data_IF_274895519673
#
_entry.id   IF_274895519673
#
_cell.length_a   1.000
_cell.length_b   1.000
_cell.length_c   1.000
_cell.angle_alpha   90.00
_cell.angle_beta   90.00
_cell.angle_gamma   90.00
#
_symmetry.space_group_name_H-M   'P 1'
#
loop_
_entity.id
_entity.type
_entity.pdbx_description
1 polymer ?
#
# COMPACT_ATOMS: atom_id res chain seq x y z
N UNK A 1 0.15 -9.90 10.15
CA UNK A 1 1.19 -10.36 10.48
C UNK A 1 1.93 -10.86 11.59
N UNK A 2 1.79 -9.89 12.62
CA UNK A 2 1.97 -9.56 14.21
C UNK A 2 1.06 -10.67 14.78
N UNK A 3 -0.53 -10.58 14.26
CA UNK A 3 -1.25 -11.65 15.15
C UNK A 3 -0.98 -13.56 14.61
N UNK A 4 0.00 -13.48 14.12
CA UNK A 4 0.37 -14.93 13.67
C UNK A 4 1.58 -15.35 14.77
N UNK A 5 1.41 -14.66 15.47
CA UNK A 5 2.48 -15.13 16.72
C UNK A 5 4.23 -14.96 16.35
N UNK A 6 4.32 -14.17 15.26
CA UNK A 6 5.78 -14.04 14.99
C UNK A 6 6.30 -12.80 15.94
N UNK A 7 7.44 -13.18 16.23
CA UNK A 7 8.02 -11.69 16.65
C UNK A 7 8.84 -10.96 15.44
N UNK A 8 8.64 -9.45 15.50
CA UNK A 8 8.88 -8.28 14.73
C UNK A 8 10.05 -8.50 14.04
N UNK A 9 11.21 -8.97 14.55
CA UNK A 9 12.42 -9.60 13.65
C UNK A 9 12.19 -10.81 12.56
N UNK A 10 11.34 -11.61 13.18
CA UNK A 10 10.97 -12.24 12.39
C UNK A 10 10.75 -12.00 11.03
N UNK A 11 9.33 -11.08 11.27
CA UNK A 11 8.47 -10.18 9.81
C UNK A 11 9.10 -9.55 9.27
N UNK A 12 9.99 -9.23 9.91
CA UNK A 12 11.03 -8.14 9.54
C UNK A 12 11.64 -8.81 8.41
N UNK A 13 12.36 -10.05 8.46
CA UNK A 13 13.61 -11.00 7.84
C UNK A 13 12.55 -11.17 6.59
N UNK A 14 11.12 -11.82 6.58
CA UNK A 14 10.03 -12.66 6.21
C UNK A 14 9.87 -11.59 5.02
N UNK A 15 9.76 -10.51 5.09
CA UNK A 15 8.89 -9.31 4.69
C UNK A 15 10.41 -8.77 3.73
N UNK A 16 11.26 -9.06 3.84
CA UNK A 16 12.99 -8.48 3.12
C UNK A 16 12.88 -9.52 2.06
N UNK A 17 12.94 -10.77 2.56
CA UNK A 17 13.01 -12.02 1.48
C UNK A 17 11.72 -11.58 0.52
N UNK A 18 10.57 -10.76 0.82
CA UNK A 18 9.56 -11.38 -0.02
C UNK A 18 9.79 -10.40 -0.69
N UNK A 19 9.97 -8.84 -0.46
CA UNK A 19 10.32 -7.57 -1.41
C UNK A 19 11.39 -8.00 -2.52
N UNK A 20 12.29 -8.58 -2.07
CA UNK A 20 13.30 -9.28 -2.81
C UNK A 20 12.54 -10.04 -3.96
N UNK A 21 12.20 -11.21 -3.88
CA UNK A 21 11.18 -11.64 -4.99
C UNK A 21 10.37 -10.96 -5.58
N UNK A 22 9.50 -9.83 -5.03
CA UNK A 22 8.46 -8.78 -5.95
C UNK A 22 9.48 -8.18 -6.62
N UNK A 23 10.51 -7.27 -6.38
CA UNK A 23 11.39 -6.88 -7.28
C UNK A 23 11.40 -7.49 -8.46
N UNK A 24 12.24 -8.47 -8.66
CA UNK A 24 12.45 -9.87 -9.78
C UNK A 24 11.53 -9.92 -10.96
N UNK A 25 9.98 -10.13 -9.32
CA UNK A 25 9.20 -10.13 -10.62
C UNK A 25 8.93 -9.06 -11.01
N UNK A 26 8.62 -8.11 -10.80
CA UNK A 26 7.96 -6.56 -11.09
C UNK A 26 9.17 -6.11 -12.15
N UNK A 27 10.34 -6.52 -12.25
CA UNK A 27 11.37 -6.07 -13.26
C UNK A 27 11.47 -7.16 -14.47
N UNK A 28 10.44 -8.22 -14.23
CA UNK A 28 10.56 -8.81 -15.34
C UNK A 28 9.26 -8.52 -15.92
N UNK A 29 8.17 -8.45 -15.55
CA UNK A 29 7.05 -7.86 -15.96
C UNK A 29 7.08 -6.41 -16.42
N UNK A 30 7.92 -5.95 -16.22
CA UNK A 30 8.08 -3.92 -16.40
C UNK A 30 8.81 -4.37 -18.14
N UNK A 31 9.67 -5.09 -17.96
CA UNK A 31 10.99 -5.52 -18.81
C UNK A 31 10.16 -5.12 -20.62
N UNK A 32 8.91 -6.09 -20.98
CA UNK A 32 8.20 -5.86 -22.48
C UNK A 32 7.48 -4.27 -22.19
N UNK A 33 7.10 -3.86 -20.98
CA UNK A 33 6.30 -2.61 -21.47
C UNK A 33 7.88 -1.24 -21.67
N UNK A 34 8.85 -1.47 -21.01
CA UNK A 34 9.98 -0.91 -21.58
C UNK A 34 10.55 -0.89 -23.35
N UNK A 35 10.84 -2.04 -23.13
CA UNK A 35 11.28 -2.40 -24.69
C UNK A 35 10.62 -2.44 -25.63
N UNK A 36 9.07 -2.73 -26.31
CA UNK A 36 8.03 -2.55 -26.80
C UNK A 36 6.76 -1.53 -26.87
N UNK A 37 6.98 -0.74 -25.78
CA UNK A 37 5.97 0.33 -25.44
C UNK A 37 4.74 -0.20 -25.24
N UNK A 38 4.47 -1.39 -25.23
CA UNK A 38 3.18 -2.39 -24.98
C UNK A 38 2.44 -2.16 -23.20
N UNK A 39 1.28 -1.77 -23.19
CA UNK A 39 0.17 -2.08 -21.96
C UNK A 39 0.45 -3.69 -21.31
N UNK A 40 -0.21 -3.36 -20.50
CA UNK A 40 -0.94 -5.12 -19.84
C UNK A 40 -1.75 -5.35 -20.56
N UNK A 41 -2.88 -5.06 -21.15
CA UNK A 41 -3.70 -5.76 -22.17
C UNK A 41 -3.16 -6.55 -23.46
N UNK A 42 -2.36 -5.88 -23.81
CA UNK A 42 -1.73 -6.39 -25.28
C UNK A 42 -0.62 -7.98 -24.17
N UNK A 43 0.20 -7.64 -23.46
CA UNK A 43 1.13 -8.67 -22.85
C UNK A 43 0.27 -9.65 -22.14
N UNK A 44 -1.59 -9.73 -22.12
CA UNK A 44 -2.19 -10.60 -21.81
C UNK A 44 -2.52 -11.78 -22.57
N UNK A 45 -2.31 -10.47 -24.26
CA UNK A 45 -3.18 -11.49 -25.07
C UNK A 45 -1.85 -12.32 -26.13
N UNK A 46 -0.39 -12.05 -25.26
CA UNK A 46 0.38 -13.23 -25.96
C UNK A 46 0.64 -14.18 -24.80
N UNK A 47 0.27 -14.41 -23.59
CA UNK A 47 0.12 -15.53 -22.35
C UNK A 47 -1.38 -16.22 -22.93
N UNK A 48 -2.62 -15.49 -23.44
CA UNK A 48 -3.99 -16.33 -23.02
C UNK A 48 -4.57 -16.12 -24.90
N UNK A 49 -3.97 -15.79 -25.40
CA UNK A 49 -4.34 -15.59 -26.84
C UNK A 49 -5.37 -14.63 -27.10
N UNK A 50 -5.58 -14.08 -28.20
CA UNK A 50 -7.07 -13.12 -28.68
C UNK A 50 -8.48 -13.13 -27.79
N UNK A 51 -8.57 -14.57 -28.06
CA UNK A 51 -10.18 -14.45 -27.53
C UNK A 51 -9.97 -14.88 -25.84
N UNK A 52 -8.61 -15.48 -25.52
CA UNK A 52 -8.99 -16.22 -23.68
C UNK A 52 -7.94 -14.57 -22.61
N UNK A 53 -7.59 -13.32 -23.98
CA UNK A 53 -7.01 -11.93 -22.99
C UNK A 53 -8.13 -12.04 -22.55
N UNK A 54 -9.73 -11.70 -23.11
CA UNK A 54 -10.68 -11.25 -22.52
C UNK A 54 -11.25 -11.45 -21.06
N UNK A 55 -10.73 -12.64 -20.65
CA UNK A 55 -11.15 -13.00 -19.00
C UNK A 55 -10.15 -12.29 -18.16
N UNK A 56 -8.98 -12.51 -18.24
CA UNK A 56 -7.99 -11.60 -17.88
C UNK A 56 -8.06 -9.91 -17.60
N UNK A 57 -8.23 -9.72 -18.77
CA UNK A 57 -9.28 -8.56 -18.45
C UNK A 57 -9.96 -7.90 -17.45
N UNK A 58 -11.29 -9.02 -17.94
CA UNK A 58 -12.14 -8.86 -16.93
C UNK A 58 -11.97 -8.65 -15.43
N UNK A 59 -11.53 -9.72 -15.47
CA UNK A 59 -11.05 -10.00 -13.63
C UNK A 59 -10.04 -8.67 -13.25
N UNK A 60 -9.33 -8.50 -14.04
CA UNK A 60 -8.54 -7.13 -13.61
C UNK A 60 -9.02 -5.79 -13.59
N UNK A 61 -10.20 -5.79 -14.61
CA UNK A 61 -11.33 -4.05 -14.28
C UNK A 61 -11.68 -4.13 -13.10
N UNK A 62 -12.36 -5.90 -12.52
CA UNK A 62 -13.26 -5.88 -11.03
C UNK A 62 -12.16 -5.77 -9.94
N UNK A 63 -11.01 -5.87 -10.01
CA UNK A 63 -10.08 -5.83 -9.13
C UNK A 63 -9.52 -4.32 -9.25
N UNK A 64 -9.46 -3.45 -10.04
CA UNK A 64 -9.47 -2.43 -10.42
C UNK A 64 -10.43 -1.34 -9.39
N UNK A 65 -11.64 -1.96 -9.81
CA UNK A 65 -12.94 -0.92 -9.07
C UNK A 65 -13.06 -1.12 -7.92
N UNK A 66 -12.34 -2.54 -7.16
CA UNK A 66 -12.71 -2.55 -5.68
C UNK A 66 -11.40 -2.32 -5.12
N UNK A 67 -10.46 -2.05 -5.55
CA UNK A 67 -9.09 -1.32 -4.69
C UNK A 67 -9.30 0.16 -4.72
N UNK A 68 -9.80 0.17 -6.33
CA UNK A 68 -10.31 1.67 -6.20
C UNK A 68 -10.57 2.51 -5.06
N UNK A 69 -12.07 1.57 -5.01
CA UNK A 69 -13.30 1.99 -3.54
C UNK A 69 -12.75 1.55 -2.45
N UNK A 70 -11.72 0.89 -1.85
CA UNK A 70 -11.00 0.63 -0.70
C UNK A 70 -9.91 1.50 -0.35
N UNK A 71 -9.20 2.15 -1.49
CA UNK A 71 -8.65 3.51 -1.29
C UNK A 71 -8.92 4.74 -1.38
N UNK A 72 -10.18 4.79 -1.85
CA UNK A 72 -11.08 6.18 -2.02
C UNK A 72 -11.57 6.41 -0.41
N UNK A 73 -12.12 5.08 0.40
CA UNK A 73 -12.47 4.99 1.66
C UNK A 73 -11.39 5.68 2.56
N UNK A 74 -10.21 4.84 2.32
CA UNK A 74 -9.28 5.29 3.03
C UNK A 74 -8.98 7.20 3.27
N UNK A 75 -8.74 7.16 1.88
CA UNK A 75 -8.69 8.53 1.39
C UNK A 75 -9.74 9.69 2.33
N UNK A 76 -10.74 8.95 1.94
CA UNK A 76 -11.89 9.84 2.94
C UNK A 76 -11.59 10.11 4.38
N UNK A 77 -11.54 9.18 5.23
CA UNK A 77 -11.14 9.01 6.26
C UNK A 77 -10.05 9.53 6.62
N UNK A 78 -9.13 10.02 5.96
CA UNK A 78 -8.10 10.65 6.16
C UNK A 78 -7.83 12.41 6.22
N UNK A 79 -8.99 12.96 5.26
CA UNK A 79 -9.93 14.01 5.16
C UNK A 79 -10.43 14.16 6.60
N UNK A 80 -11.31 12.96 6.59
CA UNK A 80 -12.16 13.35 8.37
C UNK A 80 -11.16 13.74 9.46
N UNK A 81 -10.47 12.83 9.10
CA UNK A 81 -8.92 13.37 10.40
C UNK A 81 -8.10 14.92 10.62
N UNK A 82 -8.07 15.29 8.84
CA UNK A 82 -7.99 17.05 8.99
C UNK A 82 -9.02 17.61 9.22
N UNK A 83 -10.31 17.33 8.74
CA UNK A 83 -11.10 18.94 8.91
C UNK A 83 -11.33 18.56 10.56
N UNK A 84 -11.11 17.04 11.38
CA UNK A 84 -11.77 17.16 12.80
C UNK A 84 -10.50 18.06 13.54
N UNK A 85 -9.38 17.94 12.77
CA UNK A 85 -8.12 18.77 13.53
C UNK A 85 -8.47 20.82 13.43
N UNK A 86 -9.00 20.43 12.24
CA UNK A 86 -9.01 22.29 12.32
C UNK A 86 -10.47 22.61 12.94
N UNK A 87 -11.67 22.10 12.53
CA UNK A 87 -12.22 22.16 13.13
C UNK A 87 -13.18 21.60 14.47
N UNK A 88 -13.38 21.56 15.76
CA UNK A 88 -14.06 21.20 16.91
C UNK A 88 -16.00 21.44 16.66
N UNK A 89 -16.14 21.96 15.63
CA UNK A 89 -17.81 21.94 15.14
C UNK A 89 -18.09 20.69 13.96
N UNK A 90 -16.79 20.68 13.43
CA UNK A 90 -17.15 18.99 12.85
C UNK A 90 -16.45 17.86 13.37
N UNK A 91 -15.71 17.90 14.57
CA UNK A 91 -15.99 16.69 15.56
C UNK A 91 -16.99 16.12 16.65
N UNK A 92 -18.18 17.64 15.93
CA UNK A 92 -19.07 17.07 17.13
C UNK A 92 -20.86 17.50 16.05
N UNK A 93 -20.50 17.05 14.98
CA UNK A 93 -21.67 17.28 14.39
C UNK A 93 -22.48 15.70 14.19
N UNK A 94 -23.61 16.07 14.69
CA UNK A 94 -24.63 15.39 14.99
C UNK A 94 -24.54 13.99 13.20
N UNK A 95 -24.94 12.98 14.24
CA UNK A 95 -25.01 11.83 12.77
C UNK A 95 -26.40 11.97 12.61
N UNK A 96 -26.78 12.37 11.43
CA UNK A 96 -27.76 12.25 10.32
C UNK A 96 -28.62 11.00 9.94
N UNK A 97 -27.38 9.62 9.89
CA UNK A 97 -27.78 8.61 9.22
C UNK A 97 -28.18 7.59 10.45
N UNK A 98 -29.16 6.31 9.95
CA UNK A 98 -29.46 5.67 10.83
C UNK A 98 -27.92 5.08 11.80
N UNK A 99 -28.55 4.42 13.26
CA UNK A 99 -27.51 3.57 13.33
C UNK A 99 -27.06 2.36 12.54
N UNK A 100 -28.27 1.74 11.85
CA UNK A 100 -27.50 0.49 10.89
C UNK A 100 -26.68 0.77 9.96
N UNK A 101 -26.09 2.12 9.41
CA UNK A 101 -24.83 2.15 8.96
C UNK A 101 -23.82 2.37 9.21
N UNK A 102 -22.66 1.67 8.81
CA UNK A 102 -21.89 1.99 9.37
C UNK A 102 -20.57 2.61 8.88
N UNK A 103 -21.42 4.08 8.85
CA UNK A 103 -20.73 5.22 8.18
C UNK A 103 -21.78 6.30 8.56
N UNK A 104 -21.20 7.57 9.36
CA UNK A 104 -21.58 8.55 10.40
C UNK A 104 -21.43 9.38 9.39
N UNK A 105 -22.35 10.77 9.18
CA UNK A 105 -22.33 12.01 8.42
C UNK A 105 -20.89 12.36 7.91
N UNK A 106 -20.42 12.44 8.99
CA UNK A 106 -18.89 13.19 8.73
C UNK A 106 -18.07 12.36 7.83
N UNK A 107 -17.93 11.11 8.17
CA UNK A 107 -17.38 10.27 7.07
C UNK A 107 -17.18 10.18 5.41
N UNK A 108 -18.94 10.53 5.39
CA UNK A 108 -19.09 10.49 4.33
C UNK A 108 -19.12 12.24 3.11
N UNK A 109 -19.14 13.01 3.97
CA UNK A 109 -19.03 14.42 3.72
C UNK A 109 -16.99 14.29 3.63
N UNK A 110 -16.51 13.71 4.34
CA UNK A 110 -15.21 13.32 4.31
C UNK A 110 -14.41 12.60 3.22
N UNK A 111 -15.09 11.61 2.06
CA UNK A 111 -15.59 10.60 1.39
C UNK A 111 -16.09 11.45 0.23
N UNK A 112 -17.00 12.53 0.48
CA UNK A 112 -17.29 13.25 -1.14
C UNK A 112 -16.49 14.09 -1.27
N UNK A 113 -16.00 14.30 -0.33
CA UNK A 113 -14.60 15.67 -1.08
C UNK A 113 -13.45 15.51 -1.38
N UNK A 114 -13.11 13.59 -0.59
CA UNK A 114 -12.24 13.30 -1.39
C UNK A 114 -12.27 12.76 -3.05
N UNK A 115 -13.45 12.60 -2.90
CA UNK A 115 -13.45 11.99 -4.91
C UNK A 115 -13.93 13.28 -6.01
N UNK A 116 -14.41 14.19 -5.25
CA UNK A 116 -14.29 15.71 -5.93
C UNK A 116 -12.44 15.83 -6.34
N UNK A 117 -11.83 16.27 -5.44
CA UNK A 117 -10.27 16.28 -5.39
C UNK A 117 -9.70 14.72 -6.64
N UNK A 118 -10.10 13.67 -5.91
CA UNK A 118 -9.73 12.86 -6.90
C UNK A 118 -10.03 12.72 -8.44
N UNK A 119 -11.05 12.79 -8.53
CA UNK A 119 -11.78 13.34 -9.72
C UNK A 119 -11.49 15.04 -10.71
N UNK A 120 -10.79 15.70 -9.57
CA UNK A 120 -9.94 17.26 -10.06
C UNK A 120 -8.73 16.30 -11.15
N UNK A 121 -7.96 15.60 -10.17
CA UNK A 121 -6.74 14.92 -10.50
C UNK A 121 -6.93 14.41 -11.63
N UNK A 122 -7.99 13.11 -11.60
CA UNK A 122 -8.24 12.48 -12.98
C UNK A 122 -7.87 13.22 -14.19
N UNK A 123 -8.28 14.42 -14.21
CA UNK A 123 -8.66 15.13 -15.92
C UNK A 123 -7.30 15.70 -15.87
N UNK A 124 -6.14 15.53 -15.04
CA UNK A 124 -4.61 15.83 -15.51
C UNK A 124 -4.09 14.59 -16.09
N UNK A 125 -3.28 15.27 -17.60
CA UNK A 125 -2.59 14.30 -18.50
C UNK A 125 -1.69 13.47 -17.80
N UNK A 126 -1.58 11.84 -17.63
CA UNK A 126 -0.30 11.20 -16.60
C UNK A 126 1.12 11.74 -17.03
N UNK A 127 1.26 12.19 -18.14
CA UNK A 127 2.61 12.52 -18.64
C UNK A 127 3.31 13.63 -17.36
N UNK A 128 2.41 14.55 -16.84
CA UNK A 128 2.56 15.70 -16.08
C UNK A 128 2.28 15.11 -14.78
N UNK A 129 2.32 14.19 -14.83
CA UNK A 129 2.35 13.81 -12.81
C UNK A 129 2.55 13.29 -12.12
N UNK A 130 3.92 13.36 -13.16
CA UNK A 130 5.79 12.87 -12.34
C UNK A 130 5.91 13.49 -11.15
N UNK A 131 5.80 15.17 -11.43
CA UNK A 131 6.03 16.08 -10.32
C UNK A 131 5.69 15.63 -8.79
N UNK A 132 3.74 15.92 -9.15
CA UNK A 132 3.06 15.81 -8.33
C UNK A 132 3.41 14.27 -7.35
N UNK A 133 3.82 13.55 -8.26
CA UNK A 133 4.06 12.03 -7.48
C UNK A 133 4.62 12.19 -7.03
N UNK A 134 6.11 12.94 -7.43
CA UNK A 134 7.44 12.47 -6.69
C UNK A 134 7.40 13.34 -5.59
N UNK A 135 6.75 14.60 -5.30
CA UNK A 135 6.41 15.44 -4.21
C UNK A 135 5.58 15.02 -3.20
N UNK A 136 4.38 13.89 -3.57
CA UNK A 136 3.58 13.39 -2.74
C UNK A 136 4.33 12.25 -1.96
N UNK A 137 5.39 11.64 -2.97
CA UNK A 137 6.32 10.63 -2.18
C UNK A 137 7.13 10.69 -1.04
N UNK A 138 7.79 12.05 -1.19
CA UNK A 138 8.58 12.75 -0.39
C UNK A 138 7.80 13.45 1.00
N UNK A 139 6.45 13.83 0.75
CA UNK A 139 5.81 13.90 2.30
C UNK A 139 5.46 13.06 2.60
N UNK A 140 5.31 11.96 2.49
CA UNK A 140 4.89 10.70 2.41
C UNK A 140 5.83 10.08 3.19
N UNK A 141 7.17 9.94 2.88
CA UNK A 141 8.50 10.05 3.12
C UNK A 141 8.94 10.62 4.86
N UNK A 142 8.61 11.67 4.72
CA UNK A 142 8.46 12.59 5.60
C UNK A 142 7.59 12.55 6.93
N UNK A 143 6.42 12.52 6.20
CA UNK A 143 5.48 12.02 7.72
C UNK A 143 5.43 10.98 7.84
N UNK A 144 6.23 9.33 7.34
CA UNK A 144 6.24 8.44 8.37
C UNK A 144 7.07 8.42 8.80
N UNK A 145 8.37 8.81 8.75
CA UNK A 145 9.54 9.07 9.88
C UNK A 145 9.38 9.80 10.96
N UNK A 146 8.29 10.69 10.48
CA UNK A 146 7.52 11.60 11.73
C UNK A 146 6.81 11.05 12.95
N UNK A 147 6.29 10.19 11.95
CA UNK A 147 4.98 9.33 12.91
C UNK A 147 5.74 8.18 13.64
N UNK A 148 6.92 7.88 12.95
CA UNK A 148 7.89 6.88 13.63
C UNK A 148 8.43 7.28 14.70
N UNK A 149 9.45 8.73 14.73
CA UNK A 149 9.71 9.30 15.40
C UNK A 149 8.87 9.85 16.65
N UNK A 150 8.05 9.63 16.60
CA UNK A 150 6.85 10.68 17.36
C UNK A 150 6.03 8.96 18.24
N UNK A 151 6.04 7.76 17.70
CA UNK A 151 5.89 6.56 18.32
C UNK A 151 6.76 5.98 19.44
N UNK A 152 8.07 6.14 18.50
CA UNK A 152 9.09 6.04 19.89
C UNK A 152 9.54 6.77 20.54
N UNK A 153 9.27 8.32 20.39
CA UNK A 153 9.40 9.12 21.83
C UNK A 153 8.05 8.92 22.73
N UNK A 154 7.08 8.38 22.43
CA UNK A 154 5.73 8.06 23.26
C UNK A 154 5.93 7.16 23.66
N UNK A 155 6.68 5.77 23.65
CA UNK A 155 6.80 4.50 23.78
C UNK A 155 8.06 4.53 24.68
N UNK A 156 8.98 5.58 24.76
CA UNK A 156 10.36 5.62 25.42
C UNK A 156 11.37 4.67 25.01
N UNK A 157 11.12 4.27 23.66
CA UNK A 157 12.18 3.37 23.29
C UNK A 157 11.34 2.25 21.77
N UNK A 158 11.94 1.03 21.80
CA UNK A 158 11.67 0.05 20.49
C UNK A 158 10.37 -0.63 21.38
N UNK A 159 9.79 -0.62 22.45
CA UNK A 159 8.55 -0.99 22.95
C UNK A 159 8.93 -2.52 22.92
N UNK A 160 7.91 -3.08 24.15
CA UNK A 160 8.03 -4.40 24.51
C UNK A 160 8.53 -5.60 23.84
N UNK A 161 7.36 -5.18 22.84
CA UNK A 161 7.05 -6.23 22.02
C UNK A 161 8.28 -6.76 21.03
N UNK A 162 9.35 -5.52 21.01
CA UNK A 162 10.78 -5.93 20.27
C UNK A 162 11.26 -7.20 20.32
N UNK A 163 11.33 -6.92 22.08
CA UNK A 163 12.20 -8.18 22.58
C UNK A 163 11.26 -9.52 23.19
N UNK A 164 9.92 -9.57 22.38
CA UNK A 164 8.97 -10.50 22.84
C UNK A 164 9.59 -11.94 22.29
N UNK A 165 9.96 -12.98 22.92
CA UNK A 165 10.27 -14.36 22.28
C UNK A 165 9.25 -15.45 21.58
N UNK A 166 9.97 -15.59 20.40
CA UNK A 166 8.66 -16.51 19.49
C UNK A 166 8.57 -17.90 20.47
N UNK A 167 7.17 -17.97 20.79
CA UNK A 167 6.70 -18.80 21.28
C UNK A 167 6.29 -19.69 20.43
N UNK A 168 6.38 -19.65 19.32
CA UNK A 168 6.34 -21.11 18.27
C UNK A 168 7.58 -22.32 18.07
N UNK A 169 7.18 -23.40 18.30
CA UNK A 169 8.16 -24.67 17.51
C UNK A 169 8.40 -24.26 16.10
N UNK A 170 10.44 -24.62 15.84
CA UNK A 170 10.92 -24.42 15.01
C UNK A 170 10.21 -24.38 13.16
N UNK A 171 9.64 -25.94 13.36
CA UNK A 171 8.57 -25.87 12.22
C UNK A 171 7.46 -24.90 11.84
N UNK A 172 6.85 -24.87 12.51
CA UNK A 172 6.01 -23.70 12.36
C UNK A 172 6.20 -22.26 12.43
N UNK A 173 7.53 -22.22 12.76
CA UNK A 173 7.53 -20.69 12.44
C UNK A 173 8.04 -20.50 10.78
N UNK A 174 8.68 -21.38 10.36
CA UNK A 174 9.20 -21.80 9.17
C UNK A 174 7.75 -21.51 8.22
N UNK A 175 6.57 -22.08 8.56
CA UNK A 175 5.08 -22.00 7.96
C UNK A 175 4.57 -20.73 8.08
N UNK A 176 5.14 -20.14 9.33
CA UNK A 176 4.16 -18.71 9.22
C UNK A 176 5.26 -17.74 8.53
N UNK A 177 6.60 -17.92 7.97
CA UNK A 177 7.28 -17.03 7.32
C UNK A 177 6.15 -17.21 5.81
N UNK A 178 6.57 -18.47 5.61
CA UNK A 178 5.98 -18.59 4.30
C UNK A 178 4.37 -17.64 4.18
N UNK A 179 3.53 -18.11 5.17
CA UNK A 179 2.03 -17.68 5.26
C UNK A 179 2.21 -15.94 5.25
N UNK A 180 2.97 -15.45 5.86
CA UNK A 180 3.54 -13.91 6.07
C UNK A 180 3.91 -13.11 4.37
N UNK A 181 4.97 -14.27 4.11
CA UNK A 181 5.25 -13.78 2.29
C UNK A 181 3.91 -14.00 1.14
N UNK A 182 3.08 -14.90 2.04
CA UNK A 182 1.94 -15.30 0.60
C UNK A 182 1.08 -14.23 0.96
N UNK A 183 0.82 -13.12 2.54
CA UNK A 183 -0.07 -11.90 2.73
C UNK A 183 0.32 -10.68 1.85
N UNK A 184 1.71 -10.50 2.10
CA UNK A 184 2.77 -10.07 1.77
C UNK A 184 2.22 -9.46 0.10
N UNK A 185 2.72 -10.52 -0.53
CA UNK A 185 2.61 -11.24 -2.20
C UNK A 185 0.86 -10.72 -2.50
N UNK A 186 0.19 -10.91 -2.23
CA UNK A 186 -1.20 -10.99 -1.82
C UNK A 186 -1.45 -9.51 -2.04
N UNK A 187 -0.73 -8.68 -1.58
CA UNK A 187 -1.24 -7.29 -1.59
C UNK A 187 -1.29 -6.67 -2.54
N UNK A 188 0.55 -6.71 -3.02
CA UNK A 188 1.11 -6.52 -3.86
C UNK A 188 1.27 -6.47 -5.27
N UNK A 189 0.71 -8.17 -5.72
CA UNK A 189 0.76 -8.82 -6.80
C UNK A 189 0.01 -7.75 -7.92
N UNK A 190 -1.64 -7.16 -7.85
CA UNK A 190 -2.00 -6.73 -8.65
C UNK A 190 -1.19 -5.76 -9.23
N UNK A 191 -0.31 -5.01 -8.58
CA UNK A 191 0.99 -3.36 -8.93
C UNK A 191 1.66 -4.16 -9.94
N UNK A 192 2.28 -5.73 -9.20
CA UNK A 192 2.94 -5.57 -10.42
C UNK A 192 2.88 -6.42 -11.39
N UNK A 193 1.44 -6.83 -11.73
CA UNK A 193 0.96 -7.07 -12.91
C UNK A 193 0.81 -6.01 -13.84
N UNK A 194 0.63 -4.73 -13.39
CA UNK A 194 0.42 -3.49 -14.35
C UNK A 194 1.52 -2.57 -14.77
N UNK A 195 2.76 -3.42 -13.99
CA UNK A 195 3.88 -2.15 -14.09
C UNK A 195 4.28 -1.77 -15.66
N UNK A 196 3.80 -2.99 -16.50
CA UNK A 196 4.04 -2.16 -17.84
C UNK A 196 3.20 -1.11 -18.47
N UNK A 197 1.97 -1.15 -17.83
CA UNK A 197 1.39 0.37 -17.87
C UNK A 197 1.80 1.35 -18.00
N UNK A 198 2.97 1.58 -16.89
CA UNK A 198 3.58 2.82 -16.49
C UNK A 198 5.18 2.55 -17.42
N UNK A 199 5.49 1.43 -17.51
CA UNK A 199 7.16 1.19 -18.25
C UNK A 199 7.27 1.56 -19.13
N UNK A 200 5.79 1.75 -20.38
CA UNK A 200 6.00 2.16 -21.31
C UNK A 200 6.17 3.54 -21.65
N UNK A 201 5.99 4.26 -20.49
CA UNK A 201 6.32 6.00 -20.70
C UNK A 201 8.19 5.98 -20.15
N UNK A 202 8.77 4.71 -20.09
CA UNK A 202 10.08 4.85 -19.50
C UNK A 202 10.85 4.83 -20.58
N UNK A 203 11.81 6.29 -20.69
CA UNK A 203 12.86 6.41 -22.04
C UNK A 203 14.23 5.60 -21.85
N UNK A 204 14.25 4.44 -20.89
CA UNK A 204 15.28 3.85 -21.35
C UNK A 204 14.74 2.18 -20.13
N UNK A 205 15.00 1.10 -20.38
CA UNK A 205 15.16 -0.41 -19.92
C UNK A 205 15.90 0.04 -18.37
N UNK A 206 17.07 -0.09 -18.97
CA UNK A 206 17.81 0.26 -17.84
C UNK A 206 17.37 1.01 -16.88
N UNK A 207 16.98 2.39 -16.67
CA UNK A 207 16.89 3.36 -15.88
C UNK A 207 15.34 2.78 -15.26
N UNK A 208 14.30 2.08 -15.73
CA UNK A 208 13.35 1.51 -15.18
C UNK A 208 13.75 -0.05 -14.17
N UNK A 209 14.24 -0.63 -14.80
CA UNK A 209 15.07 -1.49 -14.18
C UNK A 209 15.35 -0.96 -12.66
N UNK A 210 16.24 -0.12 -12.52
CA UNK A 210 17.12 0.79 -11.47
C UNK A 210 15.82 1.09 -10.68
N UNK A 211 15.05 1.87 -11.28
CA UNK A 211 13.77 2.64 -10.39
C UNK A 211 13.25 1.82 -9.99
N UNK A 212 12.74 0.41 -10.39
CA UNK A 212 11.79 -0.41 -9.97
C UNK A 212 12.54 -1.45 -8.55
N UNK A 213 14.17 -1.56 -8.76
CA UNK A 213 14.73 -2.14 -7.91
C UNK A 213 14.86 -1.09 -6.49
N UNK A 214 14.78 -0.03 -6.65
CA UNK A 214 15.35 1.65 -5.51
C UNK A 214 13.24 1.31 -5.09
N UNK A 215 12.74 1.22 -5.84
CA UNK A 215 11.25 1.70 -5.15
C UNK A 215 10.79 0.45 -4.43
N UNK A 216 10.73 -0.65 -4.91
CA UNK A 216 10.27 -1.97 -4.93
C UNK A 216 11.01 -2.18 -3.27
N UNK A 217 12.45 -2.24 -2.94
CA UNK A 217 12.87 -1.90 -1.46
C UNK A 217 12.92 -0.78 -0.68
N UNK A 218 13.07 -0.04 -1.37
CA UNK A 218 12.54 1.48 -0.08
C UNK A 218 11.21 1.20 0.15
N UNK A 219 10.40 0.68 -0.32
CA UNK A 219 8.31 1.13 -0.15
C UNK A 219 8.42 -0.13 0.64
N UNK A 220 9.42 -1.76 0.39
CA UNK A 220 9.04 -1.95 1.19
C UNK A 220 9.59 -2.52 2.29
N UNK A 221 10.79 -1.87 2.65
CA UNK A 221 11.40 -1.79 4.16
C UNK A 221 10.33 -0.71 5.09
N UNK A 222 10.36 0.33 4.55
CA UNK A 222 9.79 1.49 5.12
C UNK A 222 8.44 1.31 5.37
N UNK A 223 7.20 0.91 4.64
CA UNK A 223 6.09 0.00 4.74
C UNK A 223 6.33 -0.34 6.16
N UNK A 224 6.94 -1.71 5.43
CA UNK A 224 7.35 -2.98 7.15
C UNK A 224 7.37 -2.16 8.25
N UNK A 225 8.44 -1.91 8.35
CA UNK A 225 9.02 -0.79 9.88
C UNK A 225 7.28 -0.16 10.43
N UNK A 226 7.17 0.93 9.23
CA UNK A 226 6.08 1.57 9.94
C UNK A 226 4.74 0.65 10.70
N UNK A 227 4.11 -0.06 9.51
CA UNK A 227 3.07 -1.25 10.13
C UNK A 227 3.67 -1.74 11.66
N UNK A 228 4.49 -2.37 11.90
CA UNK A 228 4.94 -2.94 13.04
C UNK A 228 5.03 -1.44 14.15
N UNK A 229 5.72 -0.21 14.22
CA UNK A 229 5.91 1.12 14.87
C UNK A 229 4.22 1.02 15.35
N UNK A 230 3.12 1.17 14.00
CA UNK A 230 2.07 1.41 14.31
C UNK A 230 1.24 0.12 15.61
N UNK A 231 1.25 -0.62 15.25
CA UNK A 231 0.77 -1.65 15.72
C UNK A 231 1.66 -1.17 17.49
N UNK A 232 3.04 -1.40 17.33
CA UNK A 232 3.34 -0.81 18.99
C UNK A 232 2.45 0.15 19.52
N UNK A 233 2.38 1.11 18.81
CA UNK A 233 1.81 2.29 19.74
C UNK A 233 0.50 2.09 19.42
N UNK A 234 -0.75 1.12 18.88
CA UNK A 234 -1.81 0.96 19.52
C UNK A 234 -1.85 -0.29 20.61
N UNK A 235 -1.03 -0.77 20.78
CA UNK A 235 -1.20 -2.05 21.82
C UNK A 235 -0.19 -1.63 23.20
N UNK A 236 0.02 -0.15 23.23
CA UNK A 236 0.77 0.45 24.52
C UNK A 236 -0.74 1.17 24.66
N UNK A 237 -1.01 1.85 23.83
CA UNK A 237 -2.21 2.84 24.19
C UNK A 237 -3.59 2.04 24.25
N UNK A 238 -3.68 0.89 24.12
CA UNK A 238 -4.69 -0.03 25.21
C UNK A 238 -4.40 -0.98 26.35
N UNK A 239 -3.18 -0.88 26.67
CA UNK A 239 -2.47 -0.91 28.72
C UNK A 239 -2.73 0.36 29.28
N UNK A 240 -2.95 1.41 29.02
CA UNK A 240 -2.69 2.66 29.83
C UNK A 240 -4.85 2.94 29.60
#
# INVERSE_FOLDING_TARGET
>A
MLSLGLNIQHTMGALTLGNILICVYTCLNSGPGAKYRIGYTVCQRMIFGIYGSGIGIFIRIVLSIVFYGSQSWLGGLGFVVMFSSWSKSYMNLENTFPSSLAMTTRDFIGFLVFQILQYAFFVMRPEKMNKAVNFSCLITIVAMVGVFVATLAKNHGAGPLYSEPVALSKGYTGWMWLYSMTIWYGALSPDCTNQSDFSRFSSSTKKDVLGNHISCNDHGYYRSSYGVALCLSNTAAIRN
#
